data_IF_601846488720
#
_entry.id   IF_601846488720
#
_cell.length_a   1.000
_cell.length_b   1.000
_cell.length_c   1.000
_cell.angle_alpha   90.00
_cell.angle_beta   90.00
_cell.angle_gamma   90.00
#
_symmetry.space_group_name_H-M   'P 1'
#
loop_
_entity.id
_entity.type
_entity.pdbx_description
1 polymer ?
#
# COMPACT_ATOMS: atom_id res chain seq x y z
N UNK A 1 -14.86 -6.31 5.99
CA UNK A 1 -13.59 -7.62 6.11
C UNK A 1 -12.08 -7.68 5.14
N UNK A 2 -11.88 -8.27 5.81
CA UNK A 2 -10.13 -8.44 4.56
C UNK A 2 -9.50 -6.70 5.05
N UNK A 3 -9.52 -6.52 5.74
CA UNK A 3 -8.60 -5.17 6.25
C UNK A 3 -7.08 -5.40 6.28
N UNK A 4 -6.62 -6.62 6.33
CA UNK A 4 -5.29 -6.95 6.66
C UNK A 4 -4.82 -8.81 5.86
N UNK A 5 -3.99 -8.31 4.71
CA UNK A 5 -3.52 -9.88 4.82
C UNK A 5 -3.74 -10.08 3.44
N UNK A 6 -4.58 -9.96 2.72
CA UNK A 6 -5.10 -10.18 0.91
C UNK A 6 -3.90 -9.72 0.05
N UNK A 7 -4.92 -8.10 -0.17
CA UNK A 7 -4.16 -7.16 -0.66
C UNK A 7 -3.33 -6.13 0.01
N UNK A 8 -2.31 -4.97 -0.44
CA UNK A 8 -2.48 -4.18 0.11
C UNK A 8 -3.18 -3.25 -0.16
N UNK A 9 -3.90 -2.43 0.83
CA UNK A 9 -4.59 -1.58 0.62
C UNK A 9 -4.35 0.08 0.01
N UNK A 10 -4.28 0.65 -1.07
CA UNK A 10 -4.33 2.16 -1.35
C UNK A 10 -5.29 2.77 -0.56
N UNK A 11 -5.12 3.64 -0.34
CA UNK A 11 -5.82 4.66 0.42
C UNK A 11 -5.28 6.23 -0.36
N UNK A 12 -4.41 6.88 0.31
CA UNK A 12 -3.81 8.72 0.01
C UNK A 12 -3.00 8.77 -1.49
N UNK A 13 -2.90 9.63 -1.77
CA UNK A 13 -1.34 9.59 -2.51
C UNK A 13 -1.04 11.13 -1.86
N UNK A 14 0.01 10.84 -2.11
CA UNK A 14 1.14 12.52 -1.14
C UNK A 14 2.01 12.79 -2.48
N UNK A 15 1.56 14.24 -3.16
CA UNK A 15 2.58 14.70 -4.27
C UNK A 15 3.86 15.64 -3.79
N UNK A 16 4.79 15.91 -4.11
CA UNK A 16 5.26 17.20 -3.44
C UNK A 16 6.07 17.03 -4.81
N UNK A 17 7.38 18.48 -5.11
CA UNK A 17 7.97 18.87 -5.93
C UNK A 17 8.90 17.98 -6.69
N UNK A 18 9.49 16.34 -6.04
CA UNK A 18 10.45 15.60 -6.35
C UNK A 18 9.41 14.37 -6.20
N UNK A 19 8.91 14.12 -5.72
CA UNK A 19 8.26 12.62 -5.30
C UNK A 19 6.51 12.80 -5.59
N UNK A 20 6.29 11.42 -6.13
CA UNK A 20 4.99 10.78 -5.39
C UNK A 20 5.08 9.37 -4.75
N UNK A 21 4.05 9.31 -3.76
CA UNK A 21 4.00 8.09 -2.41
C UNK A 21 2.45 7.71 -2.65
N UNK A 22 1.93 6.75 -2.73
CA UNK A 22 0.90 5.86 -2.08
C UNK A 22 0.84 5.61 -0.85
N UNK A 23 0.03 5.50 -0.22
CA UNK A 23 0.06 5.09 1.37
C UNK A 23 -0.79 3.59 1.45
N UNK A 24 -0.08 2.57 1.64
CA UNK A 24 -0.47 1.05 1.64
C UNK A 24 -0.74 0.59 2.73
N UNK A 25 -1.95 0.34 3.12
CA UNK A 25 -2.11 -0.61 4.69
C UNK A 25 -2.91 -2.17 4.42
N UNK A 26 -2.29 -2.71 5.36
CA UNK A 26 -3.01 -4.22 5.97
C UNK A 26 -2.26 -5.19 4.95
N UNK A 27 -1.19 -5.19 4.30
CA UNK A 27 -0.25 -5.95 3.79
C UNK A 27 -1.05 -6.87 2.98
N UNK A 28 -0.40 -8.12 2.40
CA UNK A 28 -0.75 -8.70 1.45
C UNK A 28 -0.38 -10.43 1.62
N UNK A 29 -1.20 -11.29 0.97
CA UNK A 29 -0.65 -12.57 1.26
C UNK A 29 0.30 -13.20 0.53
N UNK A 30 1.32 -12.62 0.02
CA UNK A 30 2.72 -12.49 0.04
C UNK A 30 3.70 -12.14 0.98
N UNK A 31 4.36 -13.10 1.87
CA UNK A 31 5.24 -13.11 2.40
C UNK A 31 6.55 -12.85 2.38
N UNK A 32 7.50 -12.26 1.85
CA UNK A 32 8.62 -12.32 1.50
C UNK A 32 9.84 -12.57 2.90
N UNK A 33 10.61 -13.57 2.47
CA UNK A 33 11.40 -14.24 3.82
C UNK A 33 12.72 -13.58 3.26
N UNK A 34 13.73 -13.83 4.25
CA UNK A 34 15.17 -13.87 3.62
C UNK A 34 15.95 -12.81 3.46
N UNK A 35 15.38 -11.56 3.43
CA UNK A 35 16.30 -10.23 3.73
C UNK A 35 15.14 -9.28 4.42
N UNK A 36 16.00 -7.76 5.13
CA UNK A 36 15.25 -6.55 5.69
C UNK A 36 15.02 -6.00 5.17
N UNK A 37 15.45 -5.97 3.88
CA UNK A 37 14.66 -4.76 2.31
C UNK A 37 13.46 -5.23 1.50
N UNK A 38 12.70 -6.40 2.85
CA UNK A 38 11.66 -6.49 1.49
C UNK A 38 10.50 -5.59 2.70
N UNK A 39 9.71 -5.39 1.62
CA UNK A 39 9.02 -4.13 1.93
C UNK A 39 7.81 -4.80 2.66
N UNK A 40 7.95 -4.23 4.61
CA UNK A 40 7.26 -4.81 5.46
C UNK A 40 5.71 -5.01 5.79
N UNK A 41 4.91 -5.71 5.98
CA UNK A 41 3.92 -6.10 6.40
C UNK A 41 3.00 -4.83 7.11
N UNK A 42 1.91 -4.53 7.02
CA UNK A 42 1.07 -3.02 8.02
C UNK A 42 -0.14 -3.54 8.35
N UNK A 43 0.45 -4.65 9.05
CA UNK A 43 -1.19 -5.15 9.65
C UNK A 43 -1.40 -4.49 10.94
N UNK A 44 -0.92 -3.70 11.46
CA UNK A 44 -1.46 -2.83 12.89
C UNK A 44 -2.23 -1.60 12.11
N UNK A 45 -2.73 -1.37 13.17
CA UNK A 45 -3.79 0.11 11.89
C UNK A 45 -3.45 1.69 12.70
N UNK A 46 -1.86 1.59 13.37
CA UNK A 46 -1.11 2.78 13.03
C UNK A 46 0.46 2.92 12.37
N UNK A 47 0.20 1.41 11.34
CA UNK A 47 1.37 1.09 11.14
C UNK A 47 0.91 1.35 9.29
N UNK A 48 2.02 2.12 8.61
CA UNK A 48 1.80 1.89 6.99
C UNK A 48 3.01 1.80 6.33
N UNK A 49 2.98 1.09 4.83
CA UNK A 49 4.28 1.56 3.80
C UNK A 49 3.51 2.93 2.53
N UNK A 50 4.82 3.18 2.48
CA UNK A 50 4.86 4.50 1.02
C UNK A 50 5.70 3.65 0.50
N UNK A 51 4.78 3.70 -0.60
CA UNK A 51 5.05 3.27 -1.98
C UNK A 51 5.71 4.32 -2.65
N UNK A 52 7.10 4.24 -3.45
CA UNK A 52 7.02 5.52 -3.91
C UNK A 52 7.15 5.29 -5.64
N UNK A 53 6.41 6.04 -6.28
CA UNK A 53 5.75 6.22 -7.63
C UNK A 53 7.39 6.02 -8.76
N UNK A 54 7.11 5.89 -9.39
CA UNK A 54 8.13 6.02 -10.70
C UNK A 54 7.21 6.80 -12.25
N UNK A 55 6.49 5.48 -12.52
CA UNK A 55 5.63 6.01 -13.51
C UNK A 55 4.35 5.61 -13.71
N UNK A 56 3.53 5.60 -14.66
CA UNK A 56 1.94 4.77 -14.51
C UNK A 56 1.97 3.67 -14.47
N UNK A 57 3.05 3.68 -15.68
CA UNK A 57 3.14 1.78 -16.69
C UNK A 57 4.11 0.57 -15.42
N UNK A 58 5.10 1.42 -14.32
CA UNK A 58 5.67 0.75 -13.66
C UNK A 58 4.63 0.66 -12.26
N UNK A 59 3.53 1.44 -11.80
CA UNK A 59 3.56 1.69 -10.41
C UNK A 59 2.51 0.42 -10.24
N UNK A 60 1.84 -0.92 -10.50
CA UNK A 60 1.43 -1.73 -10.23
C UNK A 60 1.68 -3.31 -9.72
N UNK A 61 0.47 -3.61 -8.82
CA UNK A 61 1.27 -5.02 -8.43
C UNK A 61 -0.37 -5.83 -8.24
N UNK A 62 0.03 -6.96 -8.34
CA UNK A 62 -0.95 -8.09 -8.18
C UNK A 62 -1.50 -8.55 -6.79
N UNK A 63 -0.50 -8.11 -6.08
CA UNK A 63 -0.60 -7.59 -4.09
C UNK A 63 -1.32 -6.60 -3.90
N UNK A 64 -1.75 -5.53 -4.51
CA UNK A 64 -1.96 -4.34 -4.38
C UNK A 64 -3.93 -4.12 -5.00
N UNK A 65 -4.55 -3.70 -3.83
CA UNK A 65 -6.13 -3.33 -4.54
C UNK A 65 -6.30 -2.17 -4.15
N UNK A 66 -7.39 -1.78 -3.71
CA UNK A 66 -8.16 -0.42 -2.98
C UNK A 66 -9.59 -1.30 -2.53
N UNK A 67 -10.29 -0.34 -1.87
CA UNK A 67 -11.65 0.12 -1.36
C UNK A 67 -12.55 1.33 -1.45
N UNK A 68 -13.48 1.57 -1.78
CA UNK A 68 -13.98 2.91 -2.23
C UNK A 68 -14.88 3.33 -0.49
N UNK A 69 -14.33 4.88 -0.06
CA UNK A 69 -15.22 5.18 0.46
C UNK A 69 -15.72 6.00 0.30
N UNK A 70 -16.96 6.47 0.88
CA UNK A 70 -17.96 7.78 0.68
C UNK A 70 -17.82 8.41 1.98
N UNK A 71 -18.65 9.75 1.84
CA UNK A 71 -18.62 10.88 3.45
C UNK A 71 -20.45 9.91 3.08
N UNK A 72 -20.59 10.25 5.03
CA UNK A 72 -21.72 10.65 5.16
C UNK A 72 -22.94 11.58 5.32
N UNK A 73 -23.65 11.50 4.50
CA UNK A 73 -24.68 12.46 4.44
C UNK A 73 -24.47 14.25 4.95
#
# INVERSE_FOLDING_TARGET
MDMVGNVWQWTDEYVDEHTRGGILRGGSYYKPQGSIWYFPQAYRNDNHGKLLMMAPSYDRSGALGFRCVKEAE
#
